data_IF_088814228224
#
_entry.id   IF_088814228224
#
_cell.length_a   1.000
_cell.length_b   1.000
_cell.length_c   1.000
_cell.angle_alpha   90.00
_cell.angle_beta   90.00
_cell.angle_gamma   90.00
#
_symmetry.space_group_name_H-M   'P 1'
#
loop_
_entity.id
_entity.type
_entity.pdbx_description
1 polymer ?
#
# COMPACT_ATOMS: atom_id res chain seq x y z
N UNK A 1 -17.55 2.69 18.57
CA UNK A 1 -16.65 1.55 19.04
C UNK A 1 -16.54 1.80 20.24
N UNK A 2 -16.70 0.56 21.29
CA UNK A 2 -16.16 0.43 22.25
C UNK A 2 -15.03 0.35 22.79
N UNK A 3 -14.37 1.06 23.41
CA UNK A 3 -13.31 0.85 24.04
C UNK A 3 -12.84 -0.27 24.49
N UNK A 4 -13.79 -1.18 25.24
CA UNK A 4 -12.83 -2.67 25.92
C UNK A 4 -12.64 -3.53 24.47
N UNK A 5 -13.70 -3.20 23.66
CA UNK A 5 -13.45 -4.32 22.25
C UNK A 5 -12.47 -3.60 21.98
N UNK A 6 -12.13 -2.52 21.26
CA UNK A 6 -10.54 -2.14 20.72
C UNK A 6 -9.68 -2.24 21.61
N UNK A 7 -9.39 -2.40 22.79
CA UNK A 7 -8.24 -2.91 23.88
C UNK A 7 -8.14 -4.45 23.48
N UNK A 8 -8.83 -5.29 23.50
CA UNK A 8 -8.95 -6.72 23.06
C UNK A 8 -8.91 -6.81 21.78
N UNK A 9 -9.14 -6.16 20.87
CA UNK A 9 -8.10 -6.39 19.17
C UNK A 9 -6.39 -5.73 19.73
N UNK A 10 -6.24 -4.94 20.51
CA UNK A 10 -4.66 -4.24 20.81
C UNK A 10 -4.23 -5.52 21.07
N UNK A 11 -4.46 -5.72 21.85
CA UNK A 11 -3.90 -7.43 22.88
C UNK A 11 -3.66 -8.54 22.24
N UNK A 12 -5.10 -9.03 21.32
CA UNK A 12 -4.43 -9.73 20.18
C UNK A 12 -3.22 -9.72 19.15
N UNK A 13 -3.41 -8.49 18.66
CA UNK A 13 -2.22 -8.43 17.68
C UNK A 13 -1.05 -8.15 18.26
N UNK A 14 -0.81 -8.11 19.48
CA UNK A 14 0.25 -7.77 20.48
C UNK A 14 1.07 -9.37 20.73
N UNK A 15 -0.25 -9.95 21.19
CA UNK A 15 0.28 -11.67 20.95
C UNK A 15 0.71 -11.86 19.46
N UNK A 16 -0.17 -11.75 19.07
CA UNK A 16 0.05 -12.63 17.64
C UNK A 16 1.49 -11.90 16.34
N UNK A 17 1.65 -10.90 17.31
CA UNK A 17 3.51 -10.07 16.54
C UNK A 17 4.15 -11.04 17.34
N UNK A 18 4.79 -11.70 16.21
CA UNK A 18 5.35 -12.52 16.16
C UNK A 18 7.25 -11.84 15.70
N UNK A 19 7.96 -11.30 16.89
CA UNK A 19 9.57 -10.67 16.83
C UNK A 19 10.52 -11.76 15.27
N UNK A 20 9.70 -12.38 15.10
CA UNK A 20 10.29 -13.66 14.13
C UNK A 20 10.79 -12.67 12.55
N UNK A 21 11.83 -12.54 12.16
CA UNK A 21 12.45 -11.86 10.92
C UNK A 21 11.45 -12.48 9.90
N UNK A 22 11.22 -11.83 8.72
CA UNK A 22 10.42 -12.33 7.56
C UNK A 22 10.38 -13.22 6.30
N UNK A 23 10.49 -14.03 6.79
CA UNK A 23 10.66 -15.15 5.79
C UNK A 23 11.07 -15.26 4.28
N UNK A 24 12.08 -15.39 3.35
CA UNK A 24 12.53 -14.86 1.39
C UNK A 24 11.20 -15.73 1.28
N UNK A 25 9.89 -16.76 1.32
CA UNK A 25 8.88 -16.46 0.84
C UNK A 25 8.21 -15.56 0.90
N UNK A 26 7.62 -14.90 2.49
CA UNK A 26 6.57 -13.90 2.50
C UNK A 26 7.20 -12.16 1.76
N UNK A 27 8.75 -12.08 1.91
CA UNK A 27 8.84 -11.37 1.51
C UNK A 27 8.76 -10.96 0.04
N UNK A 28 9.28 -12.38 -1.30
CA UNK A 28 9.07 -12.38 -2.46
C UNK A 28 7.48 -12.29 -2.65
N UNK A 29 6.30 -12.90 -1.88
CA UNK A 29 5.26 -12.75 -2.03
C UNK A 29 4.96 -11.00 -2.10
N UNK A 30 5.15 -10.29 -1.19
CA UNK A 30 5.69 -8.63 -0.99
C UNK A 30 6.16 -8.08 -2.29
N UNK A 31 7.42 -8.76 -2.76
CA UNK A 31 7.71 -8.05 -3.99
C UNK A 31 7.22 -8.22 -5.40
N UNK A 32 6.29 -9.67 -5.17
CA UNK A 32 5.78 -9.69 -6.34
C UNK A 32 3.60 -8.99 -6.27
N UNK A 33 3.53 -9.30 -5.23
CA UNK A 33 1.86 -8.38 -5.35
C UNK A 33 2.01 -6.75 -5.14
N UNK A 34 3.25 -6.12 -4.90
CA UNK A 34 2.98 -4.91 -4.39
C UNK A 34 4.18 -4.42 -5.38
N UNK A 35 5.24 -5.03 -6.24
CA UNK A 35 6.38 -4.66 -7.12
C UNK A 35 7.30 -3.88 -5.98
N UNK A 36 7.77 -4.19 -4.58
CA UNK A 36 8.50 -3.28 -3.76
C UNK A 36 9.40 -4.15 -3.75
N UNK A 37 9.87 -3.46 -3.80
CA UNK A 37 11.79 -3.58 -3.53
C UNK A 37 12.01 -4.87 -2.29
N UNK A 38 13.05 -5.18 -1.72
CA UNK A 38 13.49 -6.35 -1.29
C UNK A 38 13.35 -5.67 0.44
N UNK A 39 14.13 -4.20 0.31
CA UNK A 39 14.43 -3.47 1.49
C UNK A 39 13.20 -3.23 2.26
N UNK A 40 12.25 -2.79 1.00
CA UNK A 40 10.68 -1.88 1.35
C UNK A 40 9.74 -2.82 1.04
N UNK A 41 10.10 -4.19 1.03
CA UNK A 41 9.05 -5.42 1.63
C UNK A 41 9.33 -6.06 3.03
N UNK A 42 10.65 -5.55 3.39
CA UNK A 42 11.22 -6.07 4.52
C UNK A 42 10.94 -4.99 6.00
N UNK A 43 10.61 -4.12 5.40
CA UNK A 43 10.58 -2.64 6.42
C UNK A 43 8.93 -2.92 6.70
N UNK A 44 7.95 -2.90 5.31
CA UNK A 44 6.83 -2.88 5.39
C UNK A 44 6.28 -3.80 6.23
N UNK A 45 7.03 -5.11 6.16
CA UNK A 45 6.26 -6.10 7.05
C UNK A 45 6.72 -6.22 8.36
N UNK A 46 7.81 -5.73 9.02
CA UNK A 46 8.07 -5.31 10.24
C UNK A 46 7.15 -4.62 10.88
N UNK A 47 7.00 -3.25 10.24
CA UNK A 47 5.86 -2.30 10.50
C UNK A 47 4.67 -2.91 10.79
N UNK A 48 4.23 -3.27 9.81
CA UNK A 48 2.68 -3.99 9.61
C UNK A 48 3.07 -5.05 11.22
N UNK A 49 3.73 -5.95 10.85
CA UNK A 49 3.63 -6.78 12.21
C UNK A 49 3.40 -6.14 13.70
N UNK A 50 4.37 -4.84 13.84
CA UNK A 50 4.67 -3.81 14.92
C UNK A 50 3.63 -3.48 15.54
N UNK A 51 2.39 -3.05 14.40
CA UNK A 51 1.37 -1.91 14.38
C UNK A 51 0.35 -2.88 15.06
N UNK A 52 0.12 -2.51 16.42
CA UNK A 52 -1.16 -3.33 17.39
C UNK A 52 -2.05 -2.39 17.30
N UNK A 53 -2.10 -1.42 16.38
CA UNK A 53 -3.05 -0.77 15.92
C UNK A 53 -4.38 -1.67 14.91
N UNK A 54 -3.45 -1.48 14.14
CA UNK A 54 -3.74 -2.59 13.00
C UNK A 54 -4.91 -3.24 12.77
N UNK A 55 -5.70 -3.11 11.64
CA UNK A 55 -7.61 -3.35 11.73
C UNK A 55 -7.17 -5.09 11.23
N UNK A 56 -7.38 -6.49 11.83
CA UNK A 56 -7.08 -7.28 11.05
C UNK A 56 -8.27 -8.03 10.88
N UNK A 57 -8.22 -8.54 9.89
CA UNK A 57 -9.42 -9.64 9.44
C UNK A 57 -9.59 -10.80 10.14
N UNK A 58 -11.03 -10.33 11.01
CA UNK A 58 -11.13 -11.75 11.82
C UNK A 58 -11.26 -13.14 11.26
N UNK A 59 -10.67 -13.79 11.36
CA UNK A 59 -10.71 -15.68 11.24
C UNK A 59 -11.88 -15.98 10.63
N UNK A 60 -13.19 -15.39 10.66
CA UNK A 60 -14.28 -15.69 10.06
C UNK A 60 -14.48 -15.05 8.95
N UNK A 61 -14.36 -14.01 8.36
CA UNK A 61 -14.20 -12.85 7.62
C UNK A 61 -12.68 -13.90 6.42
N UNK A 62 -11.71 -14.01 7.00
CA UNK A 62 -10.57 -14.66 6.23
C UNK A 62 -11.19 -16.14 5.46
N UNK A 63 -11.88 -17.00 6.72
CA UNK A 63 -12.47 -18.47 6.14
C UNK A 63 -13.24 -18.26 5.03
N UNK A 64 -13.97 -16.98 5.18
CA UNK A 64 -15.01 -16.63 3.63
C UNK A 64 -14.01 -15.91 2.13
N UNK A 65 -13.23 -15.59 2.45
CA UNK A 65 -12.29 -14.73 1.13
C UNK A 65 -11.15 -16.02 1.16
N UNK A 66 -10.98 -16.64 1.73
CA UNK A 66 -9.54 -16.97 1.76
C UNK A 66 -9.34 -18.05 0.22
N UNK A 67 -10.23 -18.70 -0.39
CA UNK A 67 -9.96 -19.69 -1.82
C UNK A 67 -10.06 -18.85 -2.56
N UNK A 68 -10.30 -17.26 -2.77
CA UNK A 68 -10.09 -16.67 -3.74
C UNK A 68 -8.87 -15.41 -3.46
N UNK A 69 -8.70 -14.92 -2.68
CA UNK A 69 -7.61 -14.67 -2.22
C UNK A 69 -6.15 -15.10 -2.14
N UNK A 70 -6.58 -16.78 -1.98
CA UNK A 70 -4.96 -17.76 -1.99
C UNK A 70 -4.97 -17.90 -3.35
N UNK A 71 -6.00 -17.94 -4.46
CA UNK A 71 -5.84 -18.21 -6.10
C UNK A 71 -5.19 -16.81 -6.25
N UNK A 72 -5.45 -15.81 -6.18
CA UNK A 72 -4.90 -14.35 -6.12
C UNK A 72 -3.49 -14.20 -5.76
N UNK A 73 -2.83 -15.14 -5.11
CA UNK A 73 -1.33 -14.99 -4.42
C UNK A 73 -1.36 -14.24 -3.01
N UNK A 74 -2.60 -14.32 -2.55
CA UNK A 74 -2.42 -12.96 -0.95
C UNK A 74 -2.67 -14.53 -0.11
N UNK A 75 -2.15 -14.16 0.82
CA UNK A 75 -2.08 -14.69 2.26
C UNK A 75 -3.01 -13.56 2.87
N UNK A 76 -3.34 -13.75 4.16
CA UNK A 76 -3.63 -13.32 4.78
C UNK A 76 -3.15 -11.92 5.40
N UNK A 77 -2.05 -11.68 5.59
CA UNK A 77 -1.08 -10.57 6.07
C UNK A 77 -0.85 -9.58 5.00
N UNK A 78 -0.73 -10.12 3.80
CA UNK A 78 -0.66 -9.32 1.98
C UNK A 78 -2.16 -8.89 1.81
N UNK A 79 -3.31 -9.28 2.38
CA UNK A 79 -4.76 -9.19 2.15
C UNK A 79 -5.02 -7.95 3.18
N UNK A 80 -4.59 -8.08 4.43
CA UNK A 80 -4.88 -6.84 5.55
C UNK A 80 -3.98 -5.72 4.92
N UNK A 81 -2.38 -5.97 4.73
CA UNK A 81 -1.97 -5.12 4.25
C UNK A 81 -2.49 -4.27 2.48
N UNK A 82 -3.02 -4.87 1.98
CA UNK A 82 -3.58 -4.26 0.72
C UNK A 82 -5.17 -3.42 0.78
N UNK A 83 -5.34 -3.95 2.20
CA UNK A 83 -6.62 -2.70 2.76
C UNK A 83 -6.52 -1.39 3.44
N UNK A 84 -4.55 -1.49 3.67
CA UNK A 84 -3.72 -0.60 3.76
C UNK A 84 -3.31 0.28 2.64
N UNK A 85 -3.22 -0.39 1.28
CA UNK A 85 -2.66 0.47 0.49
C UNK A 85 -3.20 2.03 -0.14
N UNK A 86 -4.82 2.70 0.69
CA UNK A 86 -4.91 3.73 0.44
C UNK A 86 -4.42 5.03 1.36
N UNK A 87 -4.36 4.26 2.88
CA UNK A 87 -3.01 4.96 3.71
C UNK A 87 -1.84 5.23 3.27
N UNK A 88 -1.33 4.04 2.87
CA UNK A 88 0.17 3.83 1.87
C UNK A 88 0.45 5.12 0.89
N UNK A 89 -0.57 4.80 0.01
CA UNK A 89 -0.67 6.47 -1.17
C UNK A 89 -0.59 7.50 -0.96
N UNK A 90 -1.48 7.65 0.13
CA UNK A 90 -1.97 8.91 1.10
C UNK A 90 0.00 9.91 2.01
N UNK A 91 0.31 8.43 2.34
CA UNK A 91 1.43 8.88 3.30
C UNK A 91 3.05 9.07 2.36
N UNK A 92 2.77 8.45 0.89
CA UNK A 92 3.50 8.73 0.02
C UNK A 92 3.87 9.42 -0.77
N UNK A 93 2.29 10.41 -0.93
CA UNK A 93 1.96 11.31 -1.81
C UNK A 93 1.82 12.60 -1.03
N UNK A 94 2.49 13.95 -1.67
CA UNK A 94 2.44 14.78 -1.52
C UNK A 94 2.13 15.54 -2.40
N UNK A 95 1.87 17.47 -1.96
CA UNK A 95 1.31 18.63 -2.98
C UNK A 95 2.34 19.24 -2.76
N UNK A 96 2.78 19.54 -4.33
CA UNK A 96 3.99 20.17 -4.85
C UNK A 96 2.93 21.59 -5.42
N UNK A 97 3.92 22.66 -5.49
CA UNK A 97 3.04 24.18 -6.29
C UNK A 97 4.33 24.47 -7.31
N UNK A 98 3.95 24.59 -8.64
CA UNK A 98 4.85 24.55 -9.27
C UNK A 98 5.22 26.73 -9.16
N UNK A 99 5.68 27.37 -10.22
CA UNK A 99 5.90 28.55 -10.12
C UNK A 99 4.48 29.19 -10.57
N UNK A 100 3.90 28.80 -11.26
CA UNK A 100 2.87 29.73 -11.55
C UNK A 100 1.61 29.37 -10.37
N UNK A 101 1.49 28.59 -9.46
CA UNK A 101 0.91 28.02 -7.94
C UNK A 101 -0.10 27.13 -8.59
N UNK A 102 0.24 26.54 -9.97
CA UNK A 102 -0.76 25.32 -9.77
C UNK A 102 -0.22 24.07 -9.30
N UNK A 103 -0.99 23.40 -8.49
CA UNK A 103 -1.02 22.27 -7.62
C UNK A 103 -0.49 21.05 -8.65
N UNK A 104 -0.02 20.46 -8.37
CA UNK A 104 0.39 19.18 -8.61
C UNK A 104 0.63 17.97 -7.43
N UNK A 105 -0.08 16.75 -7.58
CA UNK A 105 0.59 15.76 -6.73
C UNK A 105 1.66 14.99 -6.95
N UNK A 106 2.64 14.75 -6.20
CA UNK A 106 3.46 14.24 -6.13
C UNK A 106 3.53 12.19 -5.79
N UNK A 107 3.15 11.55 -7.15
CA UNK A 107 2.92 10.63 -6.26
C UNK A 107 4.05 9.04 -6.77
N UNK A 108 4.60 8.87 -5.13
CA UNK A 108 6.04 7.40 -5.61
C UNK A 108 4.99 6.57 -5.87
N UNK A 109 5.73 5.93 -7.33
CA UNK A 109 6.35 4.86 -7.74
C UNK A 109 6.33 3.75 -7.27
N UNK A 110 5.51 2.83 -7.18
CA UNK A 110 6.05 1.39 -6.26
C UNK A 110 4.29 0.99 -6.20
N UNK A 111 4.27 0.12 -4.99
CA UNK A 111 3.13 -0.65 -4.40
C UNK A 111 1.93 -1.31 -5.65
N UNK A 112 0.88 -0.45 -5.59
CA UNK A 112 -0.23 -0.47 -6.79
C UNK A 112 -0.01 0.16 -8.04
N UNK A 113 1.28 1.22 -8.49
CA UNK A 113 1.37 2.24 -9.13
C UNK A 113 3.18 1.77 -9.27
N UNK A 114 3.36 0.85 -9.59
CA UNK A 114 4.77 0.17 -9.64
C UNK A 114 5.43 1.08 -10.91
N UNK A 115 4.48 1.79 -11.98
CA UNK A 115 4.80 1.94 -12.98
C UNK A 115 3.93 3.69 -13.56
N UNK A 116 4.61 4.40 -14.42
CA UNK A 116 4.09 5.55 -14.89
C UNK A 116 3.03 4.82 -15.70
N UNK A 117 3.28 3.92 -16.61
CA UNK A 117 2.33 3.69 -17.44
C UNK A 117 1.03 3.37 -16.99
N UNK A 118 1.13 2.48 -15.42
CA UNK A 118 0.04 2.35 -14.67
C UNK A 118 -0.81 3.39 -13.96
N UNK A 119 0.12 4.20 -14.04
CA UNK A 119 -0.61 5.34 -13.49
C UNK A 119 -1.26 6.48 -14.50
N UNK A 120 -1.16 6.35 -15.94
CA UNK A 120 -1.84 6.63 -16.87
C UNK A 120 -2.74 6.09 -17.26
N UNK A 121 -2.97 4.72 -17.18
CA UNK A 121 -4.12 4.16 -17.65
C UNK A 121 -5.06 3.99 -16.33
N UNK A 122 -4.63 3.98 -15.02
CA UNK A 122 -5.60 4.13 -13.87
C UNK A 122 -5.96 5.77 -13.62
N UNK A 123 -5.59 6.55 -13.84
CA UNK A 123 -5.74 8.11 -14.33
C UNK A 123 -6.56 8.58 -14.93
N UNK A 124 -6.28 7.88 -16.30
CA UNK A 124 -7.74 8.57 -17.74
C UNK A 124 -6.70 9.09 -18.09
N UNK A 125 -5.14 9.50 -18.25
CA UNK A 125 -4.53 10.48 -18.69
C UNK A 125 -4.09 10.26 -20.75
N UNK A 126 -4.15 11.00 -20.98
CA UNK A 126 -3.78 10.90 -22.26
C UNK A 126 -1.94 10.66 -22.71
N UNK A 127 -1.40 10.89 -21.83
CA UNK A 127 0.04 10.83 -22.14
C UNK A 127 0.55 10.28 -20.81
N UNK A 128 1.65 9.49 -21.15
CA UNK A 128 2.35 8.82 -19.75
C UNK A 128 2.85 10.15 -19.31
N UNK A 129 2.52 9.75 -17.94
CA UNK A 129 3.33 11.16 -17.00
C UNK A 129 4.67 11.43 -16.61
N UNK A 130 5.42 12.17 -16.47
CA UNK A 130 7.01 12.24 -16.46
C UNK A 130 7.03 11.66 -15.11
N UNK A 131 8.31 10.93 -15.42
CA UNK A 131 8.98 10.50 -14.01
C UNK A 131 9.79 11.21 -13.44
N UNK A 132 10.26 11.34 -12.41
CA UNK A 132 11.12 12.18 -11.26
C UNK A 132 11.41 10.95 -10.74
N UNK A 133 13.05 11.26 -10.67
CA UNK A 133 13.85 10.05 -9.34
C UNK A 133 13.75 11.04 -8.17
N UNK A 134 13.90 10.51 -6.55
CA UNK A 134 14.59 10.98 -5.98
C UNK A 134 15.19 9.60 -5.11
N UNK A 135 15.94 10.08 -3.75
CA UNK A 135 16.78 9.52 -3.16
C UNK A 135 16.22 9.82 -1.79
N UNK A 136 16.24 8.17 -0.55
CA UNK A 136 15.86 8.21 0.45
C UNK A 136 17.27 7.52 1.10
N UNK A 137 17.00 7.17 2.65
CA UNK A 137 17.78 6.48 3.41
C UNK A 137 17.89 4.64 2.69
N UNK A 138 16.83 4.47 1.86
CA UNK A 138 16.69 3.29 1.14
C UNK A 138 17.01 2.91 -0.04
N UNK A 139 17.40 3.99 -0.82
CA UNK A 139 18.03 4.37 -2.40
C UNK A 139 17.29 5.11 -2.89
N UNK A 140 17.14 4.70 -4.28
CA UNK A 140 16.23 5.89 -5.45
C UNK A 140 14.69 5.06 -5.74
N UNK A 141 14.05 6.55 -5.40
CA UNK A 141 12.76 6.16 -5.35
C UNK A 141 12.42 6.99 -6.91
N UNK A 142 11.41 6.90 -7.14
CA UNK A 142 10.55 7.33 -8.29
C UNK A 142 9.10 7.47 -7.78
N UNK A 143 9.29 8.92 -8.80
CA UNK A 143 7.98 10.08 -8.60
C UNK A 143 6.78 10.26 -9.81
N UNK A 144 5.35 10.33 -10.08
CA UNK A 144 5.34 10.53 -10.97
C UNK A 144 4.25 12.17 -10.41
N UNK A 145 4.34 12.77 -11.11
CA UNK A 145 3.15 13.96 -11.35
C UNK A 145 2.30 14.10 -11.81
N UNK A 146 1.15 14.58 -11.09
CA UNK A 146 -0.43 14.65 -12.21
C UNK A 146 -1.02 15.57 -10.96
N UNK A 147 -1.70 16.02 -11.80
CA UNK A 147 -2.92 17.30 -11.42
C UNK A 147 -3.88 16.35 -10.37
N UNK A 148 -4.58 17.63 -9.74
CA UNK A 148 -5.89 16.99 -8.69
C UNK A 148 -6.84 16.28 -9.72
N UNK A 149 -7.12 15.68 -10.64
CA UNK A 149 -8.38 15.39 -11.53
C UNK A 149 -7.63 13.83 -11.53
N UNK A 150 -6.54 13.80 -11.87
CA UNK A 150 -5.76 12.48 -12.22
C UNK A 150 -5.98 11.52 -10.62
N UNK A 151 -5.74 12.54 -9.87
CA UNK A 151 -5.16 11.96 -8.02
C UNK A 151 -6.56 11.54 -7.75
N UNK A 152 -8.05 12.44 -7.80
CA UNK A 152 -9.05 11.76 -7.83
C UNK A 152 -9.36 10.50 -7.97
N UNK A 153 -8.94 10.66 -9.38
CA UNK A 153 -9.34 8.83 -10.22
C UNK A 153 -8.49 7.70 -10.08
N UNK A 154 -7.19 8.47 -9.38
CA UNK A 154 -6.14 7.01 -8.39
C UNK A 154 -6.85 6.46 -6.98
N UNK A 155 -7.69 7.49 -6.52
CA UNK A 155 -7.98 7.19 -5.42
C UNK A 155 -9.15 6.58 -5.22
N UNK A 156 -10.25 6.79 -6.53
CA UNK A 156 -11.16 5.72 -6.87
C UNK A 156 -11.09 5.17 -7.26
N UNK A 157 -9.72 4.13 -8.14
CA UNK A 157 -9.64 3.02 -8.00
C UNK A 157 -8.68 2.37 -7.16
N UNK A 158 -7.81 2.88 -6.17
CA UNK A 158 -7.82 2.35 -5.22
C UNK A 158 -8.75 1.86 -4.04
N UNK A 159 -9.66 2.59 -3.82
CA UNK A 159 -10.74 2.27 -2.83
C UNK A 159 -11.55 0.82 -3.90
N UNK A 160 -11.85 0.85 -5.06
CA UNK A 160 -12.63 -0.39 -6.16
C UNK A 160 -11.28 -1.55 -5.85
N UNK A 161 -10.11 -1.54 -5.50
CA UNK A 161 -9.51 -2.86 -5.42
C UNK A 161 -9.27 -3.04 -4.23
N UNK A 162 -9.82 -2.21 -3.01
CA UNK A 162 -10.15 -2.67 -1.83
C UNK A 162 -11.03 -3.56 -1.85
N UNK A 163 -12.04 -3.20 -2.40
CA UNK A 163 -13.63 -4.42 -2.27
C UNK A 163 -13.80 -5.48 -2.92
N UNK A 164 -13.43 -5.48 -3.88
CA UNK A 164 -12.87 -6.62 -4.90
C UNK A 164 -12.61 -7.75 -4.72
#
# INVERSE_FOLDING_TARGET
MDPLSELERMAQNATASSPSPPTEACISRWQHLFQYTRSEAQILIATHRSDVTRIRIPDSHWALVREEREAAGYDRETYEHSLQLKDVLNAQSTVVHDGEGKAWCLIRLGGLLGSAEKVRDVAGLGEVPGVTEGWNEMGMVRFCMVDEEAKKNIERWVEQQQVL
#
